data_IF_129686020042
#
_entry.id   IF_129686020042
#
_cell.length_a   1.000
_cell.length_b   1.000
_cell.length_c   1.000
_cell.angle_alpha   90.00
_cell.angle_beta   90.00
_cell.angle_gamma   90.00
#
_symmetry.space_group_name_H-M   'P 1'
#
loop_
_entity.id
_entity.type
_entity.pdbx_description
1 polymer ?
#
# COMPACT_ATOMS: atom_id res chain seq x y z
N UNK A 1 37.74 24.57 -47.04
CA UNK A 1 38.50 23.36 -47.23
C UNK A 1 37.63 22.80 -47.13
N UNK A 2 36.40 22.32 -46.68
CA UNK A 2 35.48 21.04 -46.59
C UNK A 2 35.20 19.90 -47.59
N UNK A 3 35.25 20.56 -48.54
CA UNK A 3 34.40 19.65 -50.01
C UNK A 3 35.20 18.52 -50.43
N UNK A 4 36.46 18.65 -50.40
CA UNK A 4 37.43 17.99 -50.94
C UNK A 4 37.49 16.73 -50.03
N UNK A 5 37.69 17.11 -48.80
CA UNK A 5 37.51 16.15 -47.57
C UNK A 5 36.38 15.52 -47.50
N UNK A 6 35.23 15.62 -47.83
CA UNK A 6 34.21 15.04 -47.69
C UNK A 6 33.62 14.12 -49.00
N UNK A 7 34.06 14.64 -50.20
CA UNK A 7 33.77 13.66 -51.56
C UNK A 7 35.07 12.86 -51.41
N UNK A 8 36.36 12.38 -51.05
CA UNK A 8 36.97 11.73 -50.44
C UNK A 8 36.71 10.73 -49.54
N UNK A 9 35.40 11.24 -48.00
CA UNK A 9 35.23 10.28 -47.34
C UNK A 9 34.30 9.48 -47.43
N UNK A 10 33.14 10.21 -48.70
CA UNK A 10 31.98 9.26 -49.30
C UNK A 10 32.60 8.54 -50.71
N UNK A 11 34.10 8.53 -51.11
CA UNK A 11 34.63 7.61 -52.24
C UNK A 11 34.63 6.33 -51.03
N UNK A 12 36.07 6.60 -50.15
CA UNK A 12 36.28 5.78 -49.04
C UNK A 12 35.35 4.51 -48.51
N UNK A 13 34.27 5.35 -48.01
CA UNK A 13 32.68 4.80 -47.60
C UNK A 13 31.76 3.81 -48.46
N UNK A 14 32.01 3.99 -49.70
CA UNK A 14 31.40 3.07 -51.18
C UNK A 14 32.48 2.43 -51.49
N UNK A 15 33.72 2.32 -50.90
CA UNK A 15 34.54 1.21 -51.30
C UNK A 15 34.42 0.10 -50.12
N UNK A 16 34.56 0.99 -48.79
CA UNK A 16 34.23 0.02 -47.34
C UNK A 16 33.09 -0.72 -47.88
N UNK A 17 31.79 0.13 -48.48
CA UNK A 17 30.45 -0.81 -48.72
C UNK A 17 30.48 -1.98 -49.33
N UNK A 18 31.65 -1.76 -50.75
CA UNK A 18 31.62 -2.72 -51.38
C UNK A 18 32.30 -3.85 -51.09
N UNK A 19 33.29 -3.50 -49.91
CA UNK A 19 34.07 -4.90 -49.71
C UNK A 19 33.07 -5.77 -48.82
N UNK A 20 31.97 -4.61 -47.52
CA UNK A 20 31.08 -5.28 -47.26
C UNK A 20 30.44 -6.15 -47.57
N UNK A 21 29.81 -5.83 -48.60
CA UNK A 21 28.72 -6.70 -49.67
C UNK A 21 29.50 -7.76 -50.08
N UNK A 22 30.69 -7.85 -50.74
CA UNK A 22 31.49 -8.76 -51.03
C UNK A 22 32.08 -10.16 -49.78
N UNK A 23 32.17 -9.57 -48.39
CA UNK A 23 32.30 -10.26 -47.31
C UNK A 23 31.12 -10.93 -46.92
N UNK A 24 29.76 -10.58 -47.15
CA UNK A 24 28.43 -10.78 -47.27
C UNK A 24 28.16 -12.13 -47.67
N UNK A 25 28.62 -12.18 -48.91
CA UNK A 25 28.28 -12.74 -50.21
C UNK A 25 29.43 -14.52 -49.70
N UNK A 26 30.81 -14.09 -49.29
CA UNK A 26 31.43 -15.17 -48.87
C UNK A 26 30.84 -16.04 -47.56
N UNK A 27 30.41 -15.08 -46.41
CA UNK A 27 30.16 -15.76 -45.41
C UNK A 27 28.33 -16.60 -45.65
N UNK A 28 27.75 -16.33 -46.45
CA UNK A 28 26.84 -16.52 -47.07
C UNK A 28 27.00 -18.18 -47.78
N UNK A 29 28.32 -17.95 -48.76
CA UNK A 29 28.70 -19.53 -49.40
C UNK A 29 29.42 -20.20 -48.27
N UNK A 30 29.87 -19.79 -47.46
CA UNK A 30 30.28 -20.33 -46.47
C UNK A 30 29.48 -21.07 -45.65
N UNK A 31 28.08 -20.98 -45.58
CA UNK A 31 26.90 -20.93 -44.16
C UNK A 31 26.11 -22.25 -45.12
N UNK A 32 26.21 -22.30 -47.09
CA UNK A 32 25.67 -23.51 -47.22
C UNK A 32 27.08 -25.07 -47.76
N UNK A 33 28.15 -24.20 -47.22
CA UNK A 33 28.93 -25.45 -47.66
C UNK A 33 28.71 -26.29 -47.06
N UNK A 34 29.12 -28.05 -46.65
CA UNK A 34 28.91 -29.42 -45.91
C UNK A 34 29.70 -28.48 -44.64
N UNK A 35 29.04 -29.11 -43.90
CA UNK A 35 29.90 -29.37 -41.96
C UNK A 35 31.33 -29.34 -41.82
N UNK A 36 31.71 -29.85 -42.86
CA UNK A 36 33.33 -30.12 -42.88
C UNK A 36 34.23 -29.59 -43.55
N UNK A 37 33.35 -28.76 -44.64
CA UNK A 37 34.43 -27.44 -45.46
C UNK A 37 33.81 -25.93 -44.98
N UNK A 38 32.44 -25.80 -43.96
CA UNK A 38 32.28 -25.31 -42.97
C UNK A 38 33.19 -23.84 -42.40
N UNK A 39 33.73 -22.92 -42.45
CA UNK A 39 34.54 -22.10 -41.45
C UNK A 39 33.82 -21.79 -40.62
N UNK A 40 34.85 -21.75 -39.37
CA UNK A 40 33.92 -20.32 -38.27
C UNK A 40 34.07 -19.07 -38.88
N UNK A 41 32.58 -18.13 -38.26
CA UNK A 41 32.82 -16.95 -38.05
C UNK A 41 34.07 -16.60 -37.61
N UNK A 42 34.76 -16.43 -36.83
CA UNK A 42 36.26 -16.19 -36.21
C UNK A 42 37.26 -16.55 -37.38
N UNK A 43 37.32 -17.25 -38.51
CA UNK A 43 38.38 -17.34 -38.69
C UNK A 43 38.54 -16.40 -40.08
N UNK A 44 37.18 -15.91 -40.24
CA UNK A 44 37.25 -14.82 -41.06
C UNK A 44 37.26 -13.29 -41.03
N UNK A 45 37.84 -13.41 -39.62
CA UNK A 45 38.33 -12.18 -38.85
C UNK A 45 40.14 -11.98 -39.30
N UNK A 46 40.56 -10.73 -40.11
CA UNK A 46 41.95 -11.14 -40.25
C UNK A 46 42.87 -10.76 -39.07
N UNK A 47 42.30 -9.49 -38.66
CA UNK A 47 42.93 -8.67 -37.22
C UNK A 47 42.39 -9.46 -35.57
N UNK A 48 43.12 -10.54 -35.52
CA UNK A 48 42.62 -11.04 -34.07
C UNK A 48 43.03 -9.84 -32.83
N UNK A 49 43.93 -9.41 -33.22
CA UNK A 49 44.48 -8.50 -31.73
C UNK A 49 43.12 -7.24 -31.52
N UNK A 50 42.63 -6.82 -32.59
CA UNK A 50 41.80 -5.61 -32.51
C UNK A 50 40.35 -7.03 -32.20
N UNK A 51 39.70 -7.89 -32.83
CA UNK A 51 39.03 -8.45 -32.54
C UNK A 51 39.09 -8.76 -31.12
N UNK A 52 39.81 -9.19 -30.06
CA UNK A 52 40.09 -9.73 -28.73
C UNK A 52 40.21 -8.38 -28.27
N UNK A 53 40.57 -7.27 -28.30
CA UNK A 53 40.35 -5.84 -27.58
C UNK A 53 39.02 -5.46 -27.81
N UNK A 54 38.68 -5.59 -28.70
CA UNK A 54 36.94 -4.93 -28.96
C UNK A 54 36.27 -5.99 -28.30
N UNK A 55 36.66 -7.42 -27.89
CA UNK A 55 35.86 -8.41 -27.25
C UNK A 55 35.96 -8.54 -25.72
N UNK A 56 37.08 -7.77 -25.63
CA UNK A 56 37.92 -7.23 -24.22
C UNK A 56 36.18 -6.33 -23.62
N UNK A 57 36.49 -4.97 -24.09
CA UNK A 57 36.14 -4.16 -23.85
C UNK A 57 34.46 -4.20 -24.03
N UNK A 58 33.83 -5.13 -24.80
CA UNK A 58 32.35 -5.36 -24.94
C UNK A 58 32.04 -5.97 -23.16
N UNK A 59 33.13 -7.03 -23.14
CA UNK A 59 33.05 -7.95 -22.08
C UNK A 59 33.19 -6.84 -20.49
N UNK A 60 33.80 -6.51 -20.57
CA UNK A 60 34.23 -4.43 -19.21
C UNK A 60 32.93 -4.23 -19.49
N UNK A 61 32.55 -3.52 -20.38
CA UNK A 61 31.39 -3.06 -20.52
C UNK A 61 29.67 -3.50 -20.07
N UNK A 62 29.77 -4.74 -20.38
CA UNK A 62 28.78 -5.77 -20.09
C UNK A 62 28.90 -6.01 -18.59
N UNK A 63 29.85 -6.09 -17.97
CA UNK A 63 29.67 -6.77 -16.69
C UNK A 63 29.83 -5.99 -15.73
N UNK A 64 30.48 -4.17 -16.36
CA UNK A 64 29.84 -3.11 -15.54
C UNK A 64 28.64 -2.68 -15.27
N UNK A 65 27.74 -3.04 -16.92
CA UNK A 65 26.65 -2.71 -16.33
C UNK A 65 25.89 -4.02 -15.76
N UNK A 66 25.99 -5.12 -15.75
CA UNK A 66 25.26 -6.33 -14.70
C UNK A 66 25.90 -6.03 -13.44
N UNK A 67 27.01 -5.45 -12.94
CA UNK A 67 27.12 -5.28 -11.19
C UNK A 67 26.17 -3.95 -11.40
N UNK A 68 26.06 -2.67 -12.22
CA UNK A 68 25.33 -2.03 -12.19
C UNK A 68 23.42 -2.40 -11.53
N UNK A 69 23.41 -3.18 -12.49
CA UNK A 69 21.68 -3.77 -12.46
C UNK A 69 21.66 -4.68 -11.10
N UNK A 70 22.20 -5.50 -10.54
CA UNK A 70 22.64 -6.21 -9.61
C UNK A 70 22.52 -5.06 -8.32
N UNK A 71 23.47 -3.99 -8.24
CA UNK A 71 23.20 -2.94 -7.40
C UNK A 71 21.87 -2.48 -7.51
N UNK A 72 21.48 -1.72 -8.22
CA UNK A 72 19.71 -1.62 -8.33
C UNK A 72 19.18 -2.62 -7.46
N UNK A 73 18.85 -3.82 -8.09
CA UNK A 73 18.29 -5.23 -8.02
C UNK A 73 18.09 -5.13 -6.37
N UNK A 74 19.39 -4.95 -5.65
CA UNK A 74 19.41 -5.40 -4.56
C UNK A 74 19.12 -4.32 -3.35
N UNK A 75 19.38 -2.86 -4.15
CA UNK A 75 18.91 -1.73 -3.31
C UNK A 75 17.43 -1.75 -3.35
N UNK A 76 16.66 -2.15 -4.40
CA UNK A 76 15.34 -2.60 -4.72
C UNK A 76 14.81 -3.14 -4.05
N UNK A 77 14.99 -4.77 -3.90
CA UNK A 77 15.20 -5.51 -3.12
C UNK A 77 14.97 -5.36 -1.32
N UNK A 78 16.26 -4.61 -0.89
CA UNK A 78 15.96 -4.08 0.54
C UNK A 78 14.98 -3.27 1.03
N UNK A 79 14.88 -1.95 -0.27
CA UNK A 79 13.24 -1.09 0.27
C UNK A 79 12.38 -2.28 -0.08
N UNK A 80 12.34 -3.15 -0.58
CA UNK A 80 10.73 -4.07 -0.85
C UNK A 80 10.64 -4.46 0.64
N UNK A 81 11.72 -5.53 1.32
CA UNK A 81 11.71 -5.99 2.57
C UNK A 81 11.32 -4.87 3.67
N UNK A 82 11.85 -3.73 3.68
CA UNK A 82 11.68 -3.09 4.45
C UNK A 82 10.10 -2.55 4.76
N UNK A 83 9.59 -1.91 3.39
CA UNK A 83 7.83 -2.04 3.27
C UNK A 83 7.49 -3.01 3.91
N UNK A 84 7.70 -4.70 3.81
CA UNK A 84 6.90 -5.33 3.95
C UNK A 84 6.94 -5.60 5.57
N UNK A 85 8.19 -5.65 5.98
CA UNK A 85 8.58 -5.87 7.62
C UNK A 85 7.56 -4.59 8.05
N UNK A 86 7.77 -3.29 7.17
CA UNK A 86 7.13 -2.17 8.18
C UNK A 86 5.80 -2.36 7.91
N UNK A 87 5.14 -2.53 7.33
CA UNK A 87 3.83 -2.13 6.37
C UNK A 87 2.93 -3.30 6.22
N UNK A 88 3.19 -4.29 5.64
CA UNK A 88 2.83 -5.85 5.64
C UNK A 88 2.15 -6.53 6.29
N UNK A 89 3.58 -6.92 7.25
CA UNK A 89 3.83 -8.67 8.23
C UNK A 89 2.82 -8.16 9.69
N UNK A 90 2.60 -6.95 9.64
CA UNK A 90 2.24 -6.04 10.97
C UNK A 90 0.59 -6.35 10.53
N UNK A 91 -0.13 -6.61 9.23
CA UNK A 91 -1.26 -6.67 8.80
C UNK A 91 -2.20 -7.80 9.58
N UNK A 92 -3.25 -8.22 10.31
CA UNK A 92 -4.20 -8.76 10.80
C UNK A 92 -4.97 -9.13 9.13
N UNK A 93 -5.38 -8.34 8.38
CA UNK A 93 -6.18 -8.22 6.92
C UNK A 93 -5.05 -7.36 6.06
N UNK A 94 -4.84 -8.54 5.24
CA UNK A 94 -4.13 -7.74 3.72
C UNK A 94 -4.67 -7.41 3.00
N UNK A 95 -4.16 -5.83 2.70
CA UNK A 95 -5.30 -5.20 1.15
C UNK A 95 -5.05 -6.29 0.35
N UNK A 96 -6.82 -6.51 -0.06
CA UNK A 96 -7.25 -7.49 -1.82
C UNK A 96 -7.98 -6.99 -1.95
N UNK A 97 -8.89 -7.28 -3.12
CA UNK A 97 -9.46 -6.29 -3.88
C UNK A 97 -10.27 -7.45 -4.73
N UNK A 98 -11.93 -7.46 -4.74
CA UNK A 98 -12.59 -8.44 -5.77
C UNK A 98 -13.00 -7.19 -6.92
N UNK A 99 -12.70 -8.23 -8.14
CA UNK A 99 -13.22 -7.12 -9.18
C UNK A 99 -14.31 -8.08 -10.02
N UNK A 100 -15.18 -7.40 -10.73
CA UNK A 100 -16.46 -7.99 -11.18
C UNK A 100 -15.96 -8.44 -12.37
N UNK A 101 -16.21 -9.79 -12.62
CA UNK A 101 -16.13 -10.66 -14.48
C UNK A 101 -16.48 -9.94 -15.44
N UNK A 102 -17.68 -9.11 -15.36
CA UNK A 102 -18.22 -8.66 -16.72
C UNK A 102 -17.74 -7.07 -17.13
N UNK A 103 -17.52 -6.39 -15.59
CA UNK A 103 -17.66 -4.60 -15.67
C UNK A 103 -15.89 -4.69 -14.20
N UNK A 104 -15.99 -3.00 -15.04
CA UNK A 104 -14.69 -2.49 -14.70
C UNK A 104 -14.93 -2.24 -12.93
N UNK A 105 -16.33 -3.03 -12.41
CA UNK A 105 -16.39 -2.52 -10.94
C UNK A 105 -15.06 -3.43 -9.81
N UNK A 106 -14.67 -2.82 -8.93
CA UNK A 106 -13.68 -3.75 -8.42
C UNK A 106 -13.52 -2.95 -6.64
N UNK A 107 -14.39 -3.95 -5.94
CA UNK A 107 -14.79 -3.43 -4.26
C UNK A 107 -13.27 -3.84 -3.54
N UNK A 108 -12.40 -2.46 -2.87
CA UNK A 108 -11.40 -3.07 -2.39
C UNK A 108 -11.96 -3.39 -0.56
N UNK A 109 -10.88 -4.39 0.28
CA UNK A 109 -11.10 -4.69 1.67
C UNK A 109 -10.54 -3.22 2.50
N UNK A 110 -10.97 -3.44 3.82
CA UNK A 110 -9.83 -2.83 4.91
C UNK A 110 -8.91 -2.88 4.92
N UNK A 111 -7.84 -2.85 5.04
CA UNK A 111 -6.80 -3.34 5.76
C UNK A 111 -6.63 -3.02 6.77
N UNK A 112 -6.55 -4.13 7.75
CA UNK A 112 -6.58 -4.18 9.28
C UNK A 112 -4.95 -4.38 10.14
N UNK A 113 -4.08 -3.58 10.65
CA UNK A 113 -3.04 -3.65 11.81
C UNK A 113 -3.45 -4.65 12.58
N UNK A 114 -2.40 -5.68 13.09
CA UNK A 114 -2.77 -6.17 14.62
C UNK A 114 -3.02 -5.22 15.63
N UNK A 115 -3.43 -5.11 16.21
CA UNK A 115 -3.32 -4.31 17.92
C UNK A 115 -2.59 -4.82 18.71
N UNK A 116 -1.85 -4.27 19.20
CA UNK A 116 -0.92 -4.69 19.96
C UNK A 116 -1.15 -4.53 21.50
N UNK A 117 -1.57 -5.77 22.29
CA UNK A 117 -1.76 -6.00 23.95
C UNK A 117 -1.76 -4.95 25.15
N UNK A 118 -0.57 -4.00 24.06
CA UNK A 118 -0.83 -2.90 25.27
C UNK A 118 -1.84 -1.73 24.71
N UNK A 119 -2.01 -1.59 23.27
CA UNK A 119 -2.60 -0.61 22.78
C UNK A 119 -4.47 -1.17 23.27
N UNK A 120 -4.71 -2.86 22.92
CA UNK A 120 -5.91 -3.28 23.64
C UNK A 120 -6.19 -3.06 24.90
N UNK A 121 -5.04 -2.92 25.99
CA UNK A 121 -5.17 -2.65 27.55
C UNK A 121 -5.85 -1.15 27.42
N UNK A 122 -5.32 -0.11 26.76
CA UNK A 122 -5.28 1.17 26.86
C UNK A 122 -6.56 1.02 26.38
N UNK A 123 -7.70 0.51 25.44
CA UNK A 123 -8.98 0.58 24.96
C UNK A 123 -9.96 0.24 25.76
N UNK A 124 -9.42 -1.12 26.41
CA UNK A 124 -10.11 -1.31 28.09
C UNK A 124 -10.32 -0.61 29.19
N UNK A 125 -9.23 0.10 29.47
CA UNK A 125 -8.96 1.18 30.61
C UNK A 125 -9.67 2.77 29.92
N UNK A 126 -9.81 2.67 28.86
CA UNK A 126 -10.82 3.95 28.35
C UNK A 126 -12.30 3.34 27.96
N UNK A 127 -12.87 2.30 27.82
CA UNK A 127 -14.06 1.95 28.01
C UNK A 127 -14.46 1.80 29.66
N UNK A 128 -13.95 1.46 30.11
CA UNK A 128 -13.72 1.21 32.00
C UNK A 128 -14.15 2.33 32.28
N UNK A 129 -13.45 3.54 31.64
CA UNK A 129 -13.32 4.77 32.45
C UNK A 129 -15.00 5.60 32.17
N UNK A 130 -15.16 5.49 30.93
CA UNK A 130 -16.76 5.78 30.10
C UNK A 130 -17.63 4.92 31.02
N UNK A 131 -17.32 3.51 30.91
CA UNK A 131 -18.47 3.50 31.78
C UNK A 131 -18.93 3.80 33.37
N UNK A 132 -18.04 4.02 34.02
CA UNK A 132 -17.68 4.18 35.15
C UNK A 132 -18.31 5.93 35.36
N UNK A 133 -18.01 6.85 34.13
CA UNK A 133 -18.90 8.24 34.24
C UNK A 133 -20.20 7.98 33.66
N UNK A 134 -20.67 6.98 32.76
CA UNK A 134 -22.17 6.95 32.52
C UNK A 134 -23.01 5.97 34.02
N UNK A 135 -22.12 5.63 34.63
CA UNK A 135 -22.90 5.04 35.93
C UNK A 135 -23.25 6.28 37.04
N UNK A 136 -22.13 6.48 37.15
CA UNK A 136 -22.04 8.14 37.62
C UNK A 136 -23.09 8.97 37.37
N UNK A 137 -23.11 9.38 35.94
CA UNK A 137 -24.02 9.74 35.35
C UNK A 137 -25.88 9.57 36.05
N UNK A 138 -26.16 8.14 35.88
CA UNK A 138 -27.10 7.76 36.21
C UNK A 138 -27.22 7.98 37.78
N UNK A 139 -26.55 7.62 38.38
CA UNK A 139 -26.74 7.49 40.12
C UNK A 139 -26.92 9.18 40.76
N UNK A 140 -26.83 9.92 39.79
CA UNK A 140 -27.15 11.76 39.97
C UNK A 140 -28.46 11.58 39.49
N UNK A 141 -28.83 11.27 38.10
CA UNK A 141 -30.38 10.95 37.63
C UNK A 141 -31.36 10.21 38.57
N UNK A 142 -31.03 9.15 38.91
CA UNK A 142 -31.75 8.42 39.41
C UNK A 142 -32.36 8.37 40.99
N UNK A 143 -31.93 9.59 41.82
CA UNK A 143 -32.10 9.61 42.77
C UNK A 143 -32.04 9.03 43.81
N UNK A 144 -30.54 8.36 43.54
CA UNK A 144 -29.73 7.27 44.47
C UNK A 144 -28.58 7.52 45.06
N UNK A 145 -28.43 8.87 44.31
CA UNK A 145 -26.98 9.83 45.57
C UNK A 145 -27.33 10.21 46.54
N UNK A 146 -26.46 10.43 47.29
CA UNK A 146 -27.06 10.85 48.91
C UNK A 146 -27.19 12.50 48.39
N UNK A 147 -28.57 13.21 49.44
CA UNK A 147 -28.94 14.50 49.08
C UNK A 147 -28.08 15.67 49.15
N UNK A 148 -27.07 15.43 49.93
CA UNK A 148 -25.86 16.67 50.06
C UNK A 148 -25.36 16.86 48.29
N UNK A 149 -25.12 15.20 47.81
CA UNK A 149 -24.46 15.72 46.00
C UNK A 149 -25.25 16.27 45.51
N UNK A 150 -26.79 16.02 45.60
CA UNK A 150 -27.89 16.46 44.54
C UNK A 150 -28.30 17.96 44.79
N UNK A 151 -28.07 18.36 45.69
CA UNK A 151 -27.86 20.14 46.21
C UNK A 151 -26.68 20.95 46.27
N UNK A 152 -25.85 19.97 45.65
CA UNK A 152 -24.66 21.05 45.21
C UNK A 152 -24.76 21.83 43.80
N UNK A 153 -24.22 22.89 43.84
CA UNK A 153 -24.10 24.07 42.94
C UNK A 153 -23.46 23.76 41.82
N UNK A 154 -22.14 23.36 41.90
CA UNK A 154 -21.32 22.76 41.28
C UNK A 154 -21.32 21.24 40.26
N UNK A 155 -22.66 21.05 40.86
CA UNK A 155 -22.95 19.17 40.12
C UNK A 155 -23.99 19.57 39.51
N UNK A 156 -24.70 20.67 39.94
CA UNK A 156 -26.47 21.06 38.68
C UNK A 156 -25.65 22.00 38.03
N UNK A 157 -25.14 21.28 36.90
CA UNK A 157 -25.27 22.10 35.76
C UNK A 157 -26.43 22.10 34.74
N UNK A 158 -26.50 23.26 34.53
CA UNK A 158 -27.36 23.69 33.77
C UNK A 158 -27.23 23.08 32.55
N UNK A 159 -28.75 22.45 31.43
CA UNK A 159 -28.57 21.94 30.44
C UNK A 159 -27.72 22.55 29.12
N UNK A 160 -27.03 23.04 28.61
CA UNK A 160 -26.53 23.35 27.50
C UNK A 160 -27.11 22.97 26.41
N UNK A 161 -28.13 21.88 26.23
CA UNK A 161 -28.78 21.65 25.30
C UNK A 161 -30.51 21.78 25.51
N UNK A 162 -31.17 22.22 24.59
CA UNK A 162 -32.71 21.55 24.45
C UNK A 162 -32.99 20.63 24.19
N UNK A 163 -32.04 19.67 24.01
CA UNK A 163 -32.07 18.11 23.24
C UNK A 163 -33.10 17.93 22.24
N UNK A 164 -33.28 19.46 21.53
CA UNK A 164 -34.11 19.38 20.30
C UNK A 164 -32.94 20.38 19.24
N UNK A 165 -31.24 19.88 19.07
CA UNK A 165 -30.80 20.49 18.06
C UNK A 165 -30.67 19.89 17.04
N UNK A 166 -32.43 19.53 15.99
CA UNK A 166 -32.30 18.99 14.85
C UNK A 166 -31.50 19.59 13.34
N UNK A 167 -30.61 20.08 14.29
CA UNK A 167 -29.96 21.61 13.11
C UNK A 167 -28.23 20.75 13.14
N UNK A 168 -27.93 20.00 13.67
CA UNK A 168 -26.83 19.30 14.14
C UNK A 168 -26.54 17.81 13.20
N UNK A 169 -25.91 17.81 12.64
CA UNK A 169 -25.67 17.05 11.47
C UNK A 169 -24.98 15.32 12.10
N UNK A 170 -25.05 15.50 13.38
CA UNK A 170 -24.49 14.65 14.17
C UNK A 170 -25.34 14.39 15.83
N UNK A 171 -26.76 14.73 15.98
CA UNK A 171 -27.30 14.81 16.76
C UNK A 171 -28.01 13.33 16.58
N UNK A 172 -28.29 12.88 17.80
CA UNK A 172 -29.38 11.76 17.69
C UNK A 172 -29.70 11.13 18.56
N UNK A 173 -31.00 12.35 18.74
CA UNK A 173 -31.79 12.42 19.81
C UNK A 173 -32.65 11.01 19.98
N UNK A 174 -33.25 10.22 19.03
CA UNK A 174 -34.02 9.17 18.91
C UNK A 174 -33.47 7.43 19.05
N UNK A 175 -32.12 7.61 19.05
CA UNK A 175 -31.72 6.53 19.47
C UNK A 175 -31.47 6.39 20.98
N UNK A 176 -32.14 5.53 22.17
CA UNK A 176 -32.04 5.15 23.13
C UNK A 176 -30.65 4.47 22.93
N UNK A 177 -29.46 4.89 23.31
CA UNK A 177 -28.27 3.60 22.88
C UNK A 177 -28.73 2.32 23.53
N UNK A 178 -28.38 1.20 23.05
CA UNK A 178 -28.52 0.31 23.87
C UNK A 178 -27.29 0.18 24.62
N UNK A 179 -27.44 0.33 26.06
CA UNK A 179 -26.09 1.07 26.95
C UNK A 179 -24.85 0.04 27.04
N UNK A 180 -25.25 -1.32 26.39
CA UNK A 180 -24.16 -2.19 25.71
C UNK A 180 -23.53 -1.70 25.10
N UNK A 181 -23.92 -1.56 23.13
CA UNK A 181 -23.58 -1.33 22.41
C UNK A 181 -22.25 0.12 22.11
N UNK A 182 -21.52 0.07 21.69
CA UNK A 182 -19.95 0.82 21.30
C UNK A 182 -20.68 2.18 21.05
N UNK A 183 -21.38 2.12 20.37
CA UNK A 183 -22.55 3.28 19.94
C UNK A 183 -22.88 4.01 21.68
N UNK A 184 -23.84 3.23 22.37
CA UNK A 184 -23.54 3.94 23.62
C UNK A 184 -22.91 4.45 24.57
N UNK A 185 -21.64 4.17 23.94
CA UNK A 185 -20.55 4.64 24.71
C UNK A 185 -19.76 6.43 24.33
N UNK A 186 -20.73 6.36 23.26
CA UNK A 186 -19.78 7.72 22.64
C UNK A 186 -20.53 8.91 23.40
N UNK A 187 -19.86 10.41 23.73
CA UNK A 187 -20.38 11.40 23.86
C UNK A 187 -21.80 11.43 22.72
N UNK A 188 -21.95 12.33 23.47
CA UNK A 188 -22.84 13.83 22.41
C UNK A 188 -22.43 14.75 22.17
N UNK A 189 -22.94 15.32 21.33
CA UNK A 189 -21.93 16.10 20.89
C UNK A 189 -21.83 17.52 21.74
N UNK A 190 -22.76 17.80 22.75
CA UNK A 190 -22.67 19.00 23.40
C UNK A 190 -21.98 17.99 24.73
N UNK A 191 -21.43 17.61 24.84
CA UNK A 191 -20.88 16.48 26.28
C UNK A 191 -19.68 16.76 25.98
N UNK A 192 -18.61 17.21 24.84
CA UNK A 192 -17.05 17.28 24.28
C UNK A 192 -16.83 18.48 24.93
N UNK A 193 -17.19 18.85 26.29
CA UNK A 193 -16.82 20.08 26.51
C UNK A 193 -15.09 20.75 27.21
N UNK A 194 -14.95 19.15 27.51
CA UNK A 194 -12.81 18.73 28.37
C UNK A 194 -12.48 18.55 27.74
N UNK A 195 -11.02 18.73 27.58
CA UNK A 195 -10.11 18.11 26.67
C UNK A 195 -9.61 16.67 26.50
N UNK A 196 -10.10 16.31 28.04
CA UNK A 196 -10.48 14.38 28.35
C UNK A 196 -11.85 13.82 27.57
N UNK A 197 -12.55 14.31 27.60
CA UNK A 197 -13.84 14.06 27.01
C UNK A 197 -13.72 13.84 25.33
N UNK A 198 -12.95 14.87 24.97
CA UNK A 198 -12.83 14.80 23.44
C UNK A 198 -11.83 13.77 23.21
N UNK A 199 -10.36 13.58 23.92
CA UNK A 199 -9.66 12.25 23.49
C UNK A 199 -10.17 11.28 23.63
N UNK A 200 -11.18 10.87 24.82
CA UNK A 200 -11.53 9.51 24.86
C UNK A 200 -12.61 9.35 23.80
N UNK A 201 -13.18 10.26 23.48
CA UNK A 201 -14.10 10.02 21.96
C UNK A 201 -13.61 10.00 20.93
N UNK A 202 -12.56 10.19 20.71
CA UNK A 202 -11.74 10.16 19.63
C UNK A 202 -11.09 8.39 19.78
N UNK A 203 -10.47 7.82 20.91
CA UNK A 203 -10.03 6.70 20.97
C UNK A 203 -11.49 5.51 20.84
N UNK A 204 -12.87 6.28 21.01
CA UNK A 204 -14.20 5.25 20.88
C UNK A 204 -14.25 5.28 19.49
N UNK A 205 -14.60 6.74 18.80
CA UNK A 205 -14.67 6.66 17.80
C UNK A 205 -13.63 5.75 16.41
N UNK A 206 -12.39 5.38 16.97
CA UNK A 206 -11.57 4.77 16.29
C UNK A 206 -12.22 2.86 16.70
N UNK A 207 -12.16 2.26 17.78
CA UNK A 207 -12.76 1.79 18.17
C UNK A 207 -13.82 1.08 17.52
N UNK A 208 -14.79 2.32 17.10
CA UNK A 208 -16.19 2.06 16.60
C UNK A 208 -15.95 2.14 15.02
N UNK A 209 -14.84 2.28 14.47
CA UNK A 209 -14.47 2.17 13.08
C UNK A 209 -13.72 1.08 12.62
N UNK A 210 -12.76 0.60 13.97
CA UNK A 210 -12.40 -0.62 13.33
C UNK A 210 -13.47 -1.97 13.51
N UNK A 211 -14.81 -1.54 14.17
CA UNK A 211 -15.38 -3.01 14.15
C UNK A 211 -16.17 -2.83 13.33
N UNK A 212 -16.68 -1.83 12.59
CA UNK A 212 -17.53 -1.46 10.72
C UNK A 212 -16.29 -2.15 9.99
N UNK A 213 -15.34 -1.66 9.58
CA UNK A 213 -14.15 -2.42 9.06
C UNK A 213 -14.39 -3.75 8.96
N UNK A 214 -13.84 -4.35 10.39
CA UNK A 214 -13.91 -6.18 10.40
C UNK A 214 -15.18 -6.62 9.92
N UNK A 215 -16.79 -5.78 10.25
CA UNK A 215 -17.58 -6.12 10.17
C UNK A 215 -18.03 -6.59 8.53
N UNK A 216 -17.50 -5.23 8.05
CA UNK A 216 -17.41 -5.40 6.68
C UNK A 216 -16.01 -6.48 5.55
N UNK A 217 -15.05 -6.58 6.23
CA UNK A 217 -14.09 -7.31 5.64
C UNK A 217 -14.41 -8.97 5.98
N UNK A 218 -15.38 -9.10 6.93
CA UNK A 218 -15.86 -10.28 6.84
C UNK A 218 -16.96 -10.93 5.94
N UNK A 219 -18.11 -10.04 5.68
CA UNK A 219 -18.98 -9.87 4.05
C UNK A 219 -17.93 -10.15 3.23
N UNK A 220 -17.03 -9.15 2.83
CA UNK A 220 -16.24 -9.28 1.45
C UNK A 220 -15.30 -10.71 1.62
N UNK A 221 -14.92 -11.57 2.76
CA UNK A 221 -14.53 -12.65 2.61
C UNK A 221 -15.08 -13.67 2.40
N UNK A 222 -16.68 -13.64 2.62
CA UNK A 222 -17.94 -14.42 2.02
C UNK A 222 -17.79 -14.35 0.93
N UNK A 223 -17.69 -13.02 0.09
CA UNK A 223 -18.16 -12.83 -1.33
C UNK A 223 -16.60 -13.32 -2.09
N UNK A 224 -15.83 -13.16 -1.14
CA UNK A 224 -14.55 -13.71 -2.27
C UNK A 224 -14.47 -15.30 -2.45
N UNK A 225 -15.00 -15.84 -1.79
CA UNK A 225 -15.12 -17.60 -1.12
C UNK A 225 -15.70 -17.93 -2.18
N UNK A 226 -16.96 -16.92 -2.19
CA UNK A 226 -18.18 -17.30 -3.29
C UNK A 226 -17.48 -16.87 -4.66
N UNK A 227 -17.56 -16.22 -4.89
CA UNK A 227 -16.73 -15.86 -6.43
C UNK A 227 -15.36 -17.10 -6.63
N UNK A 228 -14.47 -17.26 -5.91
CA UNK A 228 -13.75 -17.97 -6.08
C UNK A 228 -14.27 -19.60 -6.27
N UNK A 229 -15.44 -19.92 -6.04
CA UNK A 229 -16.36 -21.18 -5.88
C UNK A 229 -16.30 -21.32 -7.51
N UNK A 230 -17.53 -19.75 -8.14
CA UNK A 230 -17.50 -19.63 -9.57
C UNK A 230 -16.85 -19.76 -10.57
N UNK A 231 -15.27 -19.28 -10.47
CA UNK A 231 -14.11 -19.73 -11.29
C UNK A 231 -13.87 -20.57 -11.56
N UNK A 232 -13.40 -21.74 -10.32
CA UNK A 232 -12.94 -23.19 -9.97
C UNK A 232 -14.01 -23.88 -11.06
#
# INVERSE_FOLDING_TARGET
MNAVALAQRKALSAEVEGLRKKLRVLVDQNSSCPDLEQLDRKEFCVDFEESDAIAAKTKERCDALRAQIEKENVARQLIRDRLIKEFWDPMRTKGCQICSLQSKFCVSNYPERIVSEEERGNIRKLRTLRRTEQLELQMYEESSAPRALREDVILKTDPFTTKKEAYIVNWWPDQEPQAASEKGMLYQPFELLTNSRRRLQIHLLQSLSAEFRAAFNELFKKCQEEKTQVIE
#
